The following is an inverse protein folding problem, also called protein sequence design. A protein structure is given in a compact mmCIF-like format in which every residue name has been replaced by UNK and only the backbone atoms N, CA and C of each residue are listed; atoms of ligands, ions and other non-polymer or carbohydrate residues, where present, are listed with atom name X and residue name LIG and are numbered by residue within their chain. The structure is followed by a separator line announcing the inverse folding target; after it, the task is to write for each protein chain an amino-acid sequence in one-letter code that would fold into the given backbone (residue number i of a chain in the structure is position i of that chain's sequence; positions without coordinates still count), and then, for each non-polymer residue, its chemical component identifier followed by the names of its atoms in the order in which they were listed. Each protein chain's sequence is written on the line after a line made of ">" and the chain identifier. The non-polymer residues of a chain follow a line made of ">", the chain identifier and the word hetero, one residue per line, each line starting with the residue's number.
data_IF_700092170315
#
_entry.id   IF_700092170315
#
_cell.length_a   1.000
_cell.length_b   1.000
_cell.length_c   1.000
_cell.angle_alpha   90.00
_cell.angle_beta   90.00
_cell.angle_gamma   90.00
#
_symmetry.space_group_name_H-M   'P 1'
#
loop_
_entity.id
_entity.type
_entity.pdbx_description
1 polymer ?
#
# COMPACT_ATOMS: atom_id res chain seq x y z
N UNK A 1 5.28 8.44 14.02
CA UNK A 1 4.24 7.45 13.51
C UNK A 1 2.82 7.50 13.94
N UNK A 2 1.89 8.31 13.64
CA UNK A 2 0.92 8.17 13.91
C UNK A 2 -0.11 7.50 14.24
N UNK A 3 -1.22 7.25 14.93
CA UNK A 3 -2.13 5.84 14.93
C UNK A 3 -2.50 5.59 13.93
N UNK A 4 -3.07 6.23 12.98
CA UNK A 4 -3.66 5.95 11.68
C UNK A 4 -2.81 5.33 10.54
N UNK A 5 -1.55 5.87 10.95
CA UNK A 5 -0.64 5.14 9.98
C UNK A 5 -0.35 3.77 10.60
N UNK A 6 -0.09 3.50 11.53
CA UNK A 6 -0.09 2.32 12.34
C UNK A 6 -1.09 1.36 11.73
N UNK A 7 -2.31 1.79 11.90
CA UNK A 7 -3.69 0.92 11.98
C UNK A 7 -4.11 0.62 10.38
N UNK A 8 -3.51 1.28 9.48
CA UNK A 8 -3.25 1.49 7.84
C UNK A 8 -2.57 0.26 7.60
N UNK A 9 -1.14 0.06 7.85
CA UNK A 9 -0.17 -0.56 7.89
C UNK A 9 -0.55 -2.17 8.23
N UNK A 10 -1.12 -2.08 9.78
CA UNK A 10 -1.52 -3.51 10.08
C UNK A 10 -2.79 -4.13 9.50
N UNK A 11 -3.73 -3.08 9.10
CA UNK A 11 -4.69 -3.25 8.23
C UNK A 11 -4.50 -4.14 6.76
N UNK A 12 -3.35 -3.57 6.20
CA UNK A 12 -2.99 -3.79 4.71
C UNK A 12 -2.00 -5.15 4.70
N UNK A 13 -1.30 -5.19 6.03
CA UNK A 13 -0.91 -6.84 6.31
C UNK A 13 -1.52 -7.90 6.62
N UNK A 14 -2.56 -7.43 7.24
CA UNK A 14 -4.09 -8.94 7.63
C UNK A 14 -4.09 -9.07 6.20
N UNK A 15 -4.64 -7.91 5.52
CA UNK A 15 -5.33 -8.20 3.68
C UNK A 15 -4.24 -9.28 3.63
N UNK A 16 -3.12 -8.81 3.35
CA UNK A 16 -2.33 -10.33 2.46
C UNK A 16 -2.08 -11.78 2.87
N UNK A 17 -1.81 -11.41 4.74
CA UNK A 17 -2.11 -12.89 5.42
C UNK A 17 -3.16 -13.86 4.71
N UNK A 18 -4.67 -12.73 5.07
CA UNK A 18 -5.88 -13.66 4.66
C UNK A 18 -5.92 -14.30 3.13
N UNK A 19 -5.19 -13.41 1.81
CA UNK A 19 -5.09 -14.25 1.31
C UNK A 19 -4.12 -15.03 1.08
N UNK A 20 -3.08 -15.17 1.64
CA UNK A 20 -2.08 -16.22 1.52
C UNK A 20 -2.69 -17.24 2.38
N UNK A 21 -3.42 -17.49 3.16
CA UNK A 21 -4.14 -18.77 4.31
C UNK A 21 -5.08 -18.94 3.39
N UNK A 22 -6.19 -18.15 2.48
CA UNK A 22 -6.71 -18.51 1.56
C UNK A 22 -6.63 -19.85 0.52
N UNK A 23 -5.02 -19.45 0.10
CA UNK A 23 -4.36 -20.20 -1.16
C UNK A 23 -4.27 -21.12 -0.47
N UNK A 24 -3.42 -21.41 0.85
CA UNK A 24 -3.18 -22.37 1.33
C UNK A 24 -4.01 -23.28 1.89
N UNK A 25 -5.00 -23.27 2.08
CA UNK A 25 -6.14 -23.94 2.64
C UNK A 25 -6.87 -24.49 1.71
N UNK A 26 -7.55 -23.39 0.40
CA UNK A 26 -8.22 -24.08 -0.37
C UNK A 26 -7.28 -24.65 -1.45
N UNK A 27 -6.35 -24.92 -1.76
CA UNK A 27 -5.19 -25.05 -2.49
C UNK A 27 -5.66 -24.90 -3.83
N UNK A 28 -6.23 -23.64 -4.37
CA UNK A 28 -6.92 -23.31 -5.05
C UNK A 28 -6.48 -21.86 -4.96
N UNK A 29 -6.13 -21.13 -6.64
CA UNK A 29 -6.46 -19.48 -7.06
C UNK A 29 -7.42 -18.89 -7.48
N UNK A 30 -8.40 -19.69 -7.80
CA UNK A 30 -9.46 -19.44 -8.36
C UNK A 30 -9.89 -18.38 -7.81
N UNK A 31 -10.28 -17.22 -8.62
CA UNK A 31 -10.86 -16.03 -8.37
C UNK A 31 -9.86 -15.14 -7.66
N UNK A 32 -8.56 -15.23 -8.07
CA UNK A 32 -7.51 -14.39 -7.81
C UNK A 32 -6.66 -13.60 -9.01
N UNK A 33 -6.69 -12.52 -9.66
CA UNK A 33 -6.14 -12.22 -10.74
C UNK A 33 -4.55 -12.10 -10.24
N UNK A 34 -3.71 -12.89 -11.57
CA UNK A 34 -2.51 -13.03 -11.18
C UNK A 34 -1.67 -11.48 -11.72
N UNK A 35 -2.20 -11.10 -12.75
CA UNK A 35 -1.90 -9.66 -13.24
C UNK A 35 -1.89 -8.69 -11.86
N UNK A 36 -2.27 -8.50 -11.11
CA UNK A 36 -2.87 -7.58 -10.07
C UNK A 36 -1.78 -7.85 -8.66
N UNK A 37 -1.52 -9.81 -8.74
CA UNK A 37 -0.57 -9.83 -7.81
C UNK A 37 0.95 -9.38 -8.37
N UNK A 38 1.08 -9.45 -10.17
CA UNK A 38 2.37 -9.40 -9.96
C UNK A 38 2.65 -7.39 -9.77
N UNK A 39 1.45 -6.88 -9.77
CA UNK A 39 1.52 -5.21 -9.79
C UNK A 39 1.49 -5.01 -8.28
N UNK A 40 1.17 -5.79 -7.66
CA UNK A 40 1.66 -5.90 -5.87
C UNK A 40 3.11 -6.01 -5.87
N UNK A 41 3.61 -7.00 -6.24
CA UNK A 41 4.89 -7.43 -5.84
C UNK A 41 6.05 -6.50 -6.63
N UNK A 42 5.84 -6.07 -7.57
CA UNK A 42 6.57 -5.05 -8.28
C UNK A 42 6.38 -3.99 -7.51
N UNK A 43 5.23 -3.21 -7.07
CA UNK A 43 5.35 -1.77 -6.39
C UNK A 43 6.05 -2.46 -4.96
N UNK A 44 6.00 -3.77 -4.31
CA UNK A 44 6.47 -3.69 -2.98
C UNK A 44 8.27 -3.99 -3.14
N UNK A 45 8.49 -4.37 -4.44
CA UNK A 45 9.80 -4.64 -5.06
C UNK A 45 10.48 -3.22 -5.12
N UNK A 46 10.24 -2.38 -5.84
CA UNK A 46 10.42 -1.25 -6.10
C UNK A 46 10.66 0.05 -4.79
N UNK A 47 9.50 -0.36 -4.12
CA UNK A 47 9.25 0.57 -2.63
C UNK A 47 10.74 0.13 -1.77
N UNK A 48 10.68 -0.90 -1.41
CA UNK A 48 11.84 -1.50 -0.95
C UNK A 48 13.14 -1.92 -1.46
N UNK A 49 13.47 -1.09 -2.41
CA UNK A 49 14.65 -1.18 -2.26
C UNK A 49 15.92 -0.33 -2.17
N UNK A 50 15.70 0.81 -1.82
CA UNK A 50 16.44 1.22 -1.11
C UNK A 50 17.11 0.61 0.52
N UNK A 51 16.61 -0.49 0.76
CA UNK A 51 17.16 -1.40 2.16
C UNK A 51 18.24 -1.74 1.69
N UNK A 52 18.91 -1.88 0.31
CA UNK A 52 20.41 -2.50 0.13
C UNK A 52 20.91 -1.38 -0.24
N UNK A 53 20.31 -0.14 -0.76
CA UNK A 53 21.41 1.20 -0.80
C UNK A 53 21.94 2.23 0.67
N UNK A 54 20.68 1.99 1.55
CA UNK A 54 20.77 2.36 2.91
C UNK A 54 21.45 1.92 3.70
N UNK A 55 21.97 0.73 3.72
CA UNK A 55 22.91 -0.36 4.36
C UNK A 55 24.50 0.52 3.53
N UNK A 56 24.61 1.07 3.22
CA UNK A 56 25.93 1.08 2.71
C UNK A 56 25.92 3.05 2.91
N UNK A 57 24.91 3.58 3.00
CA UNK A 57 24.42 4.54 3.40
C UNK A 57 24.43 5.55 4.91
N UNK A 58 24.38 4.90 5.39
CA UNK A 58 24.72 4.83 7.24
C UNK A 58 25.39 7.02 7.49
N UNK A 59 26.62 7.01 6.82
CA UNK A 59 27.23 7.95 6.97
C UNK A 59 26.81 8.86 5.74
N UNK A 60 26.15 9.27 4.69
CA UNK A 60 25.64 9.64 3.59
C UNK A 60 24.29 10.09 4.73
N UNK A 61 23.71 9.44 4.78
CA UNK A 61 22.09 9.76 5.75
C UNK A 61 22.60 10.76 7.01
N UNK A 62 23.75 10.77 7.72
CA UNK A 62 24.33 11.60 8.95
C UNK A 62 24.40 13.10 8.15
N UNK A 63 24.70 12.74 7.05
CA UNK A 63 25.36 14.08 6.32
C UNK A 63 23.73 14.83 5.64
N UNK A 64 23.01 13.80 5.63
CA UNK A 64 21.75 14.42 4.86
C UNK A 64 20.25 14.59 6.08
N UNK A 65 21.22 14.14 7.01
CA UNK A 65 20.29 14.82 8.62
C UNK A 65 20.80 16.34 9.09
N UNK A 66 21.73 16.83 8.58
CA UNK A 66 22.37 17.84 8.53
C UNK A 66 21.97 18.99 7.38
N UNK A 67 21.82 18.35 6.57
CA UNK A 67 21.70 19.00 5.37
C UNK A 67 19.76 19.61 5.29
N UNK A 68 18.97 18.53 5.85
CA UNK A 68 17.49 18.80 6.43
C UNK A 68 17.35 19.49 8.03
N UNK A 69 18.30 19.74 8.50
CA UNK A 69 18.09 20.26 9.76
C UNK A 69 18.34 22.06 8.98
N UNK A 70 19.17 22.05 8.36
CA UNK A 70 19.24 23.30 7.41
C UNK A 70 18.03 24.05 6.53
N UNK A 71 17.53 22.90 6.06
CA UNK A 71 16.63 23.03 5.02
C UNK A 71 15.29 23.46 5.83
N UNK A 72 14.88 22.73 7.18
CA UNK A 72 13.99 23.00 8.16
C UNK A 72 13.97 24.38 8.47
N UNK A 73 14.88 25.18 8.77
CA UNK A 73 15.20 26.51 9.27
C UNK A 73 14.58 27.12 8.10
N UNK A 74 15.16 27.45 6.80
CA UNK A 74 15.35 28.13 5.95
C UNK A 74 14.27 27.95 4.29
N UNK A 75 13.29 26.84 4.64
CA UNK A 75 12.55 26.74 3.79
C UNK A 75 10.92 26.51 4.19
N UNK A 76 10.08 26.91 4.42
CA UNK A 76 8.58 27.19 4.87
C UNK A 76 7.65 25.91 3.82
N UNK A 77 6.79 25.04 4.53
CA UNK A 77 5.95 24.38 3.60
C UNK A 77 6.51 23.23 2.41
N UNK A 78 7.13 21.97 3.10
CA UNK A 78 7.48 21.08 2.01
C UNK A 78 5.96 19.67 2.50
N UNK A 79 5.32 20.43 1.00
CA UNK A 79 3.98 19.43 1.33
C UNK A 79 4.25 18.48 -0.21
N UNK A 80 4.58 17.14 0.45
CA UNK A 80 4.31 16.20 -0.77
C UNK A 80 2.74 15.78 -0.83
N UNK A 81 2.98 16.22 -2.32
CA UNK A 81 0.99 15.84 -3.06
C UNK A 81 1.52 14.96 -3.71
N UNK A 82 2.51 14.26 -4.18
CA UNK A 82 2.46 12.79 -4.73
C UNK A 82 1.33 11.82 -4.09
N UNK A 83 1.93 11.13 -2.38
CA UNK A 83 1.20 10.66 -1.64
C UNK A 83 -0.11 10.87 -1.52
N UNK A 84 -0.73 12.15 -1.79
CA UNK A 84 -1.90 11.97 -1.66
C UNK A 84 -3.06 11.89 -3.11
N UNK A 85 -2.21 12.44 -4.07
CA UNK A 85 -2.73 12.03 -5.20
C UNK A 85 -2.98 10.22 -5.11
N UNK A 86 -1.59 9.68 -4.92
CA UNK A 86 -2.00 8.36 -5.66
C UNK A 86 -2.78 7.84 -4.44
N UNK A 87 -2.80 8.32 -3.11
CA UNK A 87 -3.93 7.95 -2.06
C UNK A 87 -5.56 7.86 -2.98
N UNK A 88 -5.35 9.04 -3.33
CA UNK A 88 -6.96 9.39 -3.19
C UNK A 88 -7.91 8.49 -4.70
N UNK A 89 -6.57 8.59 -5.33
CA UNK A 89 -6.55 7.66 -6.99
C UNK A 89 -7.22 6.20 -6.27
N UNK A 90 -5.97 5.54 -5.54
CA UNK A 90 -6.67 4.09 -4.87
C UNK A 90 -7.38 3.81 -4.26
N UNK A 91 -7.89 4.85 -3.72
CA UNK A 91 -9.43 4.61 -2.58
C UNK A 91 -10.37 4.91 -3.40
N UNK A 92 -10.40 5.81 -4.94
CA UNK A 92 -11.39 5.63 -5.57
C UNK A 92 -11.90 4.03 -6.55
N UNK A 93 -10.67 3.80 -6.24
CA UNK A 93 -10.46 2.04 -7.38
C UNK A 93 -10.84 1.18 -6.68
N UNK A 94 -10.52 1.03 -5.32
CA UNK A 94 -11.42 0.10 -4.13
C UNK A 94 -13.02 0.87 -4.27
N UNK A 95 -13.55 1.83 -4.57
CA UNK A 95 -14.54 2.41 -4.07
C UNK A 95 -15.57 1.67 -5.10
N UNK A 96 -15.40 1.34 -6.05
CA UNK A 96 -16.12 0.76 -6.93
C UNK A 96 -16.10 -1.26 -6.50
N UNK A 97 -15.22 -1.56 -5.88
CA UNK A 97 -15.16 -2.82 -5.25
C UNK A 97 -15.93 -3.06 -3.94
N UNK A 98 -15.63 -1.95 -3.29
CA UNK A 98 -16.69 -1.92 -2.34
C UNK A 98 -18.18 -1.42 -2.42
N UNK A 99 -18.78 -0.80 -3.28
CA UNK A 99 -19.83 -0.54 -3.60
C UNK A 99 -20.49 -1.91 -4.08
N UNK A 100 -20.10 -2.89 -5.24
CA UNK A 100 -20.20 -4.23 -5.31
C UNK A 100 -20.32 -5.27 -4.20
N UNK A 101 -19.32 -4.67 -3.50
CA UNK A 101 -19.14 -5.87 -2.14
C UNK A 101 -20.24 -5.75 -1.13
N UNK A 102 -20.75 -4.34 -0.74
CA UNK A 102 -21.82 -3.76 0.09
C UNK A 102 -23.09 -4.10 -0.41
N UNK A 103 -23.45 -4.31 -2.09
CA UNK A 103 -24.43 -4.89 -2.51
C UNK A 103 -24.94 -6.14 -2.46
N UNK A 104 -23.94 -6.79 -2.48
CA UNK A 104 -23.41 -8.66 -2.61
C UNK A 104 -24.05 -8.60 -1.59
N UNK A 105 -23.36 -8.34 -0.31
CA UNK A 105 -23.23 -8.55 0.99
C UNK A 105 -25.22 -8.31 1.59
N UNK A 106 -25.72 -7.15 1.41
CA UNK A 106 -26.99 -6.71 1.46
C UNK A 106 -28.05 -7.64 0.76
N UNK A 107 -27.48 -8.11 -0.32
CA UNK A 107 -28.46 -8.97 -1.17
C UNK A 107 -28.33 -10.22 -0.77
N UNK A 108 -26.93 -11.32 -0.27
CA UNK A 108 -27.03 -12.56 -0.24
C UNK A 108 -26.91 -12.85 -1.20
N UNK A 109 -26.09 -12.31 -1.99
CA UNK A 109 -25.91 -12.51 -3.43
C UNK A 109 -24.25 -12.76 -3.57
N UNK A 110 -23.76 -13.85 -4.74
CA UNK A 110 -22.20 -14.02 -4.70
C UNK A 110 -21.94 -12.83 -4.89
N UNK A 111 -20.77 -12.45 -4.67
CA UNK A 111 -19.81 -11.31 -5.39
C UNK A 111 -19.51 -11.34 -7.31
N UNK A 112 -20.13 -10.58 -7.79
CA UNK A 112 -20.10 -10.80 -9.32
C UNK A 112 -19.68 -9.39 -9.60
N UNK A 113 -18.37 -9.17 -9.89
CA UNK A 113 -17.59 -7.67 -10.81
C UNK A 113 -18.43 -7.49 -12.14
N UNK A 114 -18.78 -6.62 -12.80
CA UNK A 114 -19.18 -6.36 -14.11
C UNK A 114 -17.52 -6.57 -14.63
N UNK A 115 -18.07 -7.57 -15.65
CA UNK A 115 -16.78 -8.35 -16.63
C UNK A 115 -16.45 -6.88 -17.68
#
# INVERSE_FOLDING_TARGET
>A
MNIFRLAGDMTHLASVLVLLLKIHTIKSCSGVSLKTQELYALVFATRYLDIFTDFVSLAYRGLYILNWVYRYFTEPHYVHWIPWISGLVQTLLYADFFYYYFDSWKNNKNLRLPA
#
